data_IF_059656555336
#
_entry.id   IF_059656555336
#
_cell.length_a   1.000
_cell.length_b   1.000
_cell.length_c   1.000
_cell.angle_alpha   90.00
_cell.angle_beta   90.00
_cell.angle_gamma   90.00
#
_symmetry.space_group_name_H-M   'P 1'
#
loop_
_entity.id
_entity.type
_entity.pdbx_description
1 polymer ?
#
# COMPACT_ATOMS: atom_id res chain seq x y z
N UNK A 1 -103.66 37.99 3.08
CA UNK A 1 -102.88 39.53 2.64
C UNK A 1 -101.29 39.63 2.55
N UNK A 2 -100.51 39.36 3.53
CA UNK A 2 -99.46 39.18 3.92
C UNK A 2 -98.18 38.27 2.87
N UNK A 3 -99.17 37.53 2.04
CA UNK A 3 -98.51 36.44 0.77
C UNK A 3 -97.57 37.55 -0.53
N UNK A 4 -98.93 38.37 -0.81
CA UNK A 4 -98.28 39.34 -2.14
C UNK A 4 -97.91 41.00 -2.00
N UNK A 5 -97.60 41.35 -0.81
CA UNK A 5 -96.67 42.36 -0.12
C UNK A 5 -94.98 41.69 0.11
N UNK A 6 -94.71 40.53 0.32
CA UNK A 6 -93.60 39.78 0.06
C UNK A 6 -93.02 39.47 -1.04
N UNK A 7 -93.42 38.79 -1.71
CA UNK A 7 -93.36 38.50 -3.66
C UNK A 7 -93.14 40.01 -4.04
N UNK A 8 -93.42 41.36 -3.68
CA UNK A 8 -93.35 42.32 -4.65
C UNK A 8 -91.87 42.94 -3.98
N UNK A 9 -91.70 42.83 -2.68
CA UNK A 9 -90.69 42.94 -1.91
C UNK A 9 -89.45 42.45 -2.56
N UNK A 10 -89.49 41.00 -2.88
CA UNK A 10 -88.50 40.01 -3.73
C UNK A 10 -88.38 40.70 -4.98
N UNK A 11 -89.44 40.71 -5.71
CA UNK A 11 -89.16 41.63 -7.02
C UNK A 11 -88.48 42.93 -6.60
N UNK A 12 -88.47 44.01 -5.77
CA UNK A 12 -88.00 44.97 -5.67
C UNK A 12 -86.47 44.70 -5.35
N UNK A 13 -86.43 44.05 -4.75
CA UNK A 13 -84.73 43.17 -4.51
C UNK A 13 -84.23 42.85 -5.43
N UNK A 14 -84.97 42.20 -6.24
CA UNK A 14 -84.05 41.94 -7.80
C UNK A 14 -83.74 42.60 -8.56
N UNK A 15 -84.65 43.43 -8.50
CA UNK A 15 -84.65 44.79 -9.49
C UNK A 15 -83.99 46.23 -8.82
N UNK A 16 -83.12 45.77 -7.75
CA UNK A 16 -82.48 46.98 -7.24
C UNK A 16 -82.57 48.07 -6.67
N UNK A 17 -84.17 48.57 -6.28
CA UNK A 17 -84.67 49.53 -6.63
C UNK A 17 -85.39 49.49 -4.53
N UNK A 18 -85.17 48.38 -3.50
CA UNK A 18 -85.13 48.11 -2.95
C UNK A 18 -84.89 49.77 -1.35
N UNK A 19 -85.30 49.99 -0.85
CA UNK A 19 -84.74 50.77 0.15
C UNK A 19 -84.32 50.52 1.14
N UNK A 20 -83.06 51.24 1.76
CA UNK A 20 -82.44 50.45 3.57
C UNK A 20 -83.59 49.61 4.18
N UNK A 21 -84.72 49.95 4.50
CA UNK A 21 -85.59 49.83 5.90
C UNK A 21 -86.33 48.46 4.71
N UNK A 22 -86.42 48.16 3.42
CA UNK A 22 -87.23 47.40 2.54
C UNK A 22 -86.21 45.95 2.92
N UNK A 23 -85.05 46.62 2.34
CA UNK A 23 -83.88 45.29 2.61
C UNK A 23 -84.06 44.61 4.11
N UNK A 24 -83.52 45.29 5.31
CA UNK A 24 -83.85 45.41 6.44
C UNK A 24 -84.86 44.33 6.89
N UNK A 25 -86.28 44.59 6.45
CA UNK A 25 -87.61 44.03 6.46
C UNK A 25 -87.23 42.28 5.50
N UNK A 26 -86.87 42.60 4.76
CA UNK A 26 -86.73 41.22 3.65
C UNK A 26 -85.60 40.44 4.37
N UNK A 27 -84.25 41.03 4.87
CA UNK A 27 -83.55 39.76 5.55
C UNK A 27 -84.10 39.55 6.96
N UNK A 28 -84.46 40.05 7.70
CA UNK A 28 -85.50 39.56 8.45
C UNK A 28 -86.83 38.64 8.45
N UNK A 29 -87.41 38.93 7.65
CA UNK A 29 -88.41 38.08 6.73
C UNK A 29 -87.78 36.42 6.90
N UNK A 30 -86.68 36.32 5.29
CA UNK A 30 -86.17 35.58 5.52
C UNK A 30 -84.92 34.92 6.33
N UNK A 31 -84.65 35.38 7.67
CA UNK A 31 -83.88 35.07 8.64
C UNK A 31 -85.12 34.38 9.75
N UNK A 32 -86.38 35.30 10.12
CA UNK A 32 -87.61 34.37 10.85
C UNK A 32 -88.03 32.84 9.70
N UNK A 33 -88.78 33.47 8.58
CA UNK A 33 -88.38 32.29 7.66
C UNK A 33 -87.81 31.06 7.55
N UNK A 34 -86.35 30.81 7.44
CA UNK A 34 -85.58 29.86 7.70
C UNK A 34 -85.17 29.38 9.01
N UNK A 35 -85.91 30.06 10.17
CA UNK A 35 -86.22 29.44 11.62
C UNK A 35 -87.07 28.61 11.69
N UNK A 36 -88.61 29.03 10.88
CA UNK A 36 -89.54 27.91 10.85
C UNK A 36 -89.48 26.49 10.07
N UNK A 37 -88.85 27.16 8.66
CA UNK A 37 -88.84 25.85 7.75
C UNK A 37 -87.63 24.94 8.44
N UNK A 38 -87.27 24.74 9.27
CA UNK A 38 -86.06 23.94 9.90
C UNK A 38 -86.33 22.57 9.28
N UNK A 39 -87.46 21.79 10.17
CA UNK A 39 -88.23 20.38 9.66
C UNK A 39 -89.73 20.07 8.84
N UNK A 40 -89.11 19.51 7.81
CA UNK A 40 -90.13 19.05 6.97
C UNK A 40 -90.32 20.10 5.50
N UNK A 41 -89.10 19.69 4.58
CA UNK A 41 -90.47 19.66 3.05
C UNK A 41 -89.13 19.28 2.19
N UNK A 42 -89.18 17.77 1.71
CA UNK A 42 -88.44 17.46 0.56
C UNK A 42 -89.26 17.89 -0.80
N UNK A 43 -88.72 19.24 -1.19
CA UNK A 43 -89.22 19.57 -3.06
C UNK A 43 -88.31 19.04 -3.92
N UNK A 44 -89.21 18.66 -4.85
CA UNK A 44 -88.38 18.08 -5.90
C UNK A 44 -87.89 18.71 -6.86
N UNK A 45 -88.30 20.26 -6.95
CA UNK A 45 -87.76 21.84 -7.07
C UNK A 45 -86.64 21.84 -6.77
N UNK A 46 -86.11 22.19 -5.35
CA UNK A 46 -84.86 22.04 -4.89
C UNK A 46 -83.39 21.81 -5.86
N UNK A 47 -83.77 20.14 -6.05
CA UNK A 47 -83.35 18.86 -6.23
C UNK A 47 -83.08 19.69 -8.23
N UNK A 48 -84.08 20.21 -8.49
CA UNK A 48 -84.03 20.36 -10.23
C UNK A 48 -83.31 21.71 -10.18
N UNK A 49 -83.48 22.93 -9.22
CA UNK A 49 -82.81 23.84 -9.29
C UNK A 49 -81.34 23.99 -8.87
N UNK A 50 -81.01 22.93 -8.12
CA UNK A 50 -79.54 22.73 -7.86
C UNK A 50 -79.02 22.24 -8.56
N UNK A 51 -79.24 21.13 -9.70
CA UNK A 51 -79.25 20.26 -11.21
C UNK A 51 -78.55 21.03 -12.09
N UNK A 52 -79.26 22.14 -12.12
CA UNK A 52 -79.43 23.36 -13.44
C UNK A 52 -78.34 24.21 -12.91
N UNK A 53 -77.93 25.00 -11.60
CA UNK A 53 -77.00 25.53 -11.46
C UNK A 53 -75.90 24.30 -11.61
N UNK A 54 -76.03 23.36 -11.09
CA UNK A 54 -74.21 22.98 -11.10
C UNK A 54 -73.97 22.56 -12.43
N UNK A 55 -75.56 22.09 -13.91
CA UNK A 55 -74.88 22.21 -15.29
C UNK A 55 -74.36 23.48 -16.02
N UNK A 56 -75.40 24.48 -15.27
CA UNK A 56 -74.59 25.75 -15.94
C UNK A 56 -72.91 26.28 -15.44
N UNK A 57 -72.75 25.90 -14.33
CA UNK A 57 -71.58 26.17 -13.35
C UNK A 57 -70.23 25.35 -14.97
N UNK A 58 -70.44 24.05 -14.82
CA UNK A 58 -69.90 23.06 -15.56
C UNK A 58 -69.96 23.81 -17.39
N UNK A 59 -70.82 24.57 -17.45
CA UNK A 59 -70.83 24.59 -18.88
C UNK A 59 -70.14 26.26 -19.49
N UNK A 60 -69.98 26.50 -18.41
CA UNK A 60 -69.19 28.10 -18.28
C UNK A 60 -67.86 28.51 -17.79
N UNK A 61 -67.64 27.15 -16.86
CA UNK A 61 -66.00 26.92 -16.22
C UNK A 61 -65.46 25.67 -17.59
N UNK A 62 -64.30 26.67 -18.30
CA UNK A 62 -63.23 26.22 -18.89
C UNK A 62 -62.12 26.11 -17.82
N UNK A 63 -61.44 24.88 -17.79
CA UNK A 63 -60.23 25.13 -16.72
C UNK A 63 -59.23 25.40 -17.27
N UNK A 64 -58.79 27.05 -16.51
CA UNK A 64 -57.46 27.21 -17.07
C UNK A 64 -56.55 26.77 -17.20
N UNK A 65 -55.56 25.85 -17.94
CA UNK A 65 -55.10 25.21 -18.05
C UNK A 65 -53.75 25.88 -17.36
N UNK A 66 -52.58 25.81 -16.24
CA UNK A 66 -51.49 26.05 -15.90
C UNK A 66 -50.71 25.42 -16.82
N UNK A 67 -50.01 26.67 -17.35
CA UNK A 67 -48.82 26.33 -17.95
C UNK A 67 -47.69 26.39 -17.41
N UNK A 68 -46.98 25.27 -16.66
CA UNK A 68 -45.88 25.20 -15.58
C UNK A 68 -44.95 25.53 -16.55
N UNK A 69 -43.64 26.44 -16.32
CA UNK A 69 -42.64 26.87 -16.91
C UNK A 69 -41.89 25.52 -17.14
N UNK A 70 -42.10 24.69 -18.14
CA UNK A 70 -41.50 23.08 -18.33
C UNK A 70 -39.61 23.40 -18.34
N UNK A 71 -39.73 24.61 -19.38
CA UNK A 71 -38.51 24.99 -20.12
C UNK A 71 -38.07 25.98 -18.88
N UNK A 72 -38.13 26.38 -18.27
CA UNK A 72 -37.30 27.37 -17.22
C UNK A 72 -36.89 25.86 -15.99
N UNK A 73 -37.49 25.26 -15.82
CA UNK A 73 -37.50 24.10 -14.70
C UNK A 73 -36.00 23.34 -15.37
N UNK A 74 -35.93 22.75 -16.91
CA UNK A 74 -35.14 22.25 -17.96
C UNK A 74 -34.11 22.73 -17.77
N UNK A 75 -34.04 23.87 -18.17
CA UNK A 75 -32.75 24.84 -18.25
C UNK A 75 -31.82 25.09 -16.70
N UNK A 76 -32.44 24.85 -15.75
CA UNK A 76 -32.42 25.12 -14.36
C UNK A 76 -31.26 23.52 -14.11
N UNK A 77 -32.03 22.29 -14.19
CA UNK A 77 -31.35 21.11 -14.58
C UNK A 77 -30.35 20.76 -15.61
N UNK A 78 -30.50 21.71 -16.88
CA UNK A 78 -29.44 21.28 -17.67
C UNK A 78 -27.97 22.45 -16.97
N UNK A 79 -28.18 23.57 -16.71
CA UNK A 79 -27.04 24.44 -15.60
C UNK A 79 -26.04 23.48 -14.70
N UNK A 80 -27.07 22.72 -14.00
CA UNK A 80 -26.39 22.39 -12.62
C UNK A 80 -26.20 21.19 -13.21
N UNK A 81 -26.33 20.17 -14.51
CA UNK A 81 -25.57 19.32 -14.78
C UNK A 81 -24.62 19.28 -15.83
N UNK A 82 -24.36 20.60 -16.16
CA UNK A 82 -23.14 21.20 -16.55
C UNK A 82 -22.27 21.74 -15.77
N UNK A 83 -22.27 22.48 -14.53
CA UNK A 83 -21.69 22.57 -13.26
C UNK A 83 -21.33 21.59 -12.52
N UNK A 84 -22.42 20.19 -12.43
CA UNK A 84 -21.71 19.31 -12.59
C UNK A 84 -20.43 18.60 -12.53
N UNK A 85 -20.53 18.34 -13.96
CA UNK A 85 -19.85 17.59 -15.00
C UNK A 85 -18.14 18.88 -15.07
N UNK A 86 -18.78 19.87 -15.15
CA UNK A 86 -17.81 20.84 -14.87
C UNK A 86 -16.68 20.85 -13.84
N UNK A 87 -17.28 20.32 -12.59
CA UNK A 87 -16.16 20.38 -10.95
C UNK A 87 -15.52 18.89 -11.23
N UNK A 88 -16.82 17.79 -11.74
CA UNK A 88 -16.43 16.88 -11.70
C UNK A 88 -15.10 16.57 -12.71
N UNK A 89 -15.06 17.07 -14.04
CA UNK A 89 -13.69 17.08 -14.60
C UNK A 89 -13.03 18.29 -13.92
N UNK A 90 -13.18 19.26 -13.48
CA UNK A 90 -12.65 20.47 -12.62
C UNK A 90 -11.45 19.50 -12.03
N UNK A 91 -12.19 18.55 -10.54
CA UNK A 91 -11.71 17.80 -9.81
C UNK A 91 -11.08 16.58 -10.18
N UNK A 92 -11.18 15.87 -11.21
CA UNK A 92 -10.53 14.76 -12.28
C UNK A 92 -9.07 15.33 -12.79
N UNK A 93 -9.19 16.48 -13.78
CA UNK A 93 -8.40 17.30 -14.48
C UNK A 93 -7.29 17.81 -13.24
N UNK A 94 -7.44 18.14 -11.97
CA UNK A 94 -6.48 18.80 -10.85
C UNK A 94 -5.37 17.23 -10.29
N UNK A 95 -5.85 16.50 -10.70
CA UNK A 95 -5.10 15.14 -10.73
C UNK A 95 -3.43 15.68 -11.59
N UNK A 96 -2.83 16.57 -11.57
CA UNK A 96 -1.43 16.32 -11.93
C UNK A 96 -0.63 15.34 -12.13
N UNK A 97 -0.48 14.23 -12.58
CA UNK A 97 0.63 12.81 -11.06
C UNK A 97 1.47 13.45 -10.96
N UNK A 98 1.32 13.40 -9.67
CA UNK A 98 2.25 13.72 -8.68
C UNK A 98 3.78 13.16 -9.25
N UNK A 99 4.51 14.72 -9.52
CA UNK A 99 5.88 14.04 -9.67
C UNK A 99 6.56 13.19 -9.28
N UNK A 100 6.81 13.47 -8.29
CA UNK A 100 7.10 11.87 -7.14
C UNK A 100 6.36 10.63 -7.65
N UNK A 101 5.59 10.55 -7.79
CA UNK A 101 4.84 9.12 -8.55
C UNK A 101 5.18 8.92 -9.74
N UNK A 102 5.19 9.77 -10.96
CA UNK A 102 5.85 9.90 -12.07
C UNK A 102 7.49 9.07 -12.14
N UNK A 103 8.13 10.08 -11.18
CA UNK A 103 9.65 9.70 -11.03
C UNK A 103 9.99 7.95 -10.13
N UNK A 104 9.04 7.80 -9.75
CA UNK A 104 9.08 6.19 -8.37
C UNK A 104 8.48 5.22 -9.39
N UNK A 105 8.00 5.71 -10.04
CA UNK A 105 7.41 4.45 -11.17
C UNK A 105 8.39 4.37 -11.97
N UNK A 106 9.12 5.29 -12.35
CA UNK A 106 10.42 4.88 -13.49
C UNK A 106 11.68 4.34 -12.40
N UNK A 107 11.65 3.94 -11.20
CA UNK A 107 12.58 3.39 -10.48
C UNK A 107 12.04 1.78 -10.33
N UNK A 108 12.65 0.92 -11.30
CA UNK A 108 12.69 -0.19 -11.86
C UNK A 108 13.25 -1.08 -10.51
N UNK A 109 12.29 -2.54 -10.02
CA UNK A 109 13.10 -2.98 -8.20
C UNK A 109 14.45 -3.72 -9.04
N UNK A 110 15.07 -3.76 -7.95
CA UNK A 110 16.38 -4.89 -7.87
C UNK A 110 16.58 -5.45 -8.66
N UNK A 111 17.62 -6.52 -9.22
CA UNK A 111 17.92 -7.24 -10.02
C UNK A 111 18.93 -8.76 -9.83
N UNK A 112 18.85 -9.81 -10.69
CA UNK A 112 19.61 -10.85 -9.82
C UNK A 112 21.16 -10.40 -10.72
N UNK A 113 22.34 -9.93 -9.89
CA UNK A 113 23.71 -9.40 -10.24
C UNK A 113 24.73 -9.37 -9.18
N UNK A 114 25.99 -10.00 -9.34
CA UNK A 114 26.96 -9.81 -8.65
C UNK A 114 28.21 -9.40 -9.15
N UNK A 115 29.59 -9.17 -8.34
CA UNK A 115 30.48 -9.09 -8.82
C UNK A 115 31.18 -10.09 -7.83
N UNK A 116 32.53 -11.18 -9.09
CA UNK A 116 32.97 -12.14 -8.14
C UNK A 116 34.44 -11.54 -8.46
N UNK A 117 35.35 -10.80 -7.47
CA UNK A 117 36.50 -10.36 -7.05
C UNK A 117 37.44 -11.85 -6.50
N UNK A 118 38.57 -12.24 -7.66
CA UNK A 118 39.03 -13.12 -7.51
C UNK A 118 41.05 -13.34 -6.46
N UNK A 119 41.01 -13.95 -6.14
CA UNK A 119 42.56 -13.32 -5.26
C UNK A 119 43.35 -12.81 -5.80
N UNK A 120 43.42 -12.94 -7.25
CA UNK A 120 44.51 -11.64 -8.06
C UNK A 120 43.95 -10.63 -8.12
N UNK A 121 43.06 -9.86 -7.68
CA UNK A 121 42.10 -9.21 -7.47
C UNK A 121 41.39 -8.33 -8.95
N UNK A 122 41.28 -9.63 -9.54
CA UNK A 122 40.66 -9.65 -11.38
C UNK A 122 38.75 -9.42 -10.61
N UNK A 123 38.13 -8.73 -11.44
CA UNK A 123 36.65 -8.52 -10.87
C UNK A 123 35.98 -8.82 -11.93
N UNK A 124 35.27 -9.59 -11.96
CA UNK A 124 34.48 -10.08 -12.72
C UNK A 124 32.53 -9.97 -12.77
N UNK A 125 31.64 -9.40 -13.74
CA UNK A 125 30.95 -8.66 -13.54
C UNK A 125 29.83 -9.91 -13.79
N UNK A 126 28.93 -10.41 -12.49
CA UNK A 126 28.59 -12.36 -13.47
C UNK A 126 27.57 -11.76 -14.33
N UNK A 127 26.98 -10.18 -13.93
CA UNK A 127 25.34 -10.09 -15.00
C UNK A 127 25.85 -9.94 -16.34
N UNK A 128 27.18 -9.38 -16.71
CA UNK A 128 27.72 -9.21 -18.17
C UNK A 128 27.98 -10.11 -18.85
N UNK A 129 28.56 -11.93 -18.44
CA UNK A 129 28.74 -12.31 -18.70
C UNK A 129 27.52 -13.65 -18.77
N UNK A 130 28.19 -14.64 -20.12
CA UNK A 130 27.30 -15.69 -20.70
C UNK A 130 27.52 -16.61 -19.76
N UNK A 131 26.07 -17.75 -20.10
CA UNK A 131 26.30 -18.65 -19.04
C UNK A 131 27.74 -19.18 -19.21
N UNK A 132 28.35 -20.85 -18.66
CA UNK A 132 29.30 -21.77 -19.18
C UNK A 132 30.76 -21.48 -17.74
N UNK A 133 31.87 -21.75 -18.29
CA UNK A 133 33.21 -21.71 -17.71
C UNK A 133 33.61 -20.17 -17.76
N UNK A 134 34.01 -19.84 -16.33
CA UNK A 134 34.00 -18.25 -16.28
C UNK A 134 35.30 -19.00 -16.54
N UNK A 135 36.36 -19.71 -15.14
CA UNK A 135 37.90 -19.80 -14.87
C UNK A 135 38.04 -21.09 -14.40
N UNK A 136 38.92 -21.53 -14.67
CA UNK A 136 40.07 -22.66 -13.84
C UNK A 136 40.80 -21.98 -12.53
N UNK A 137 40.74 -21.91 -11.67
CA UNK A 137 41.74 -21.36 -10.33
C UNK A 137 41.99 -22.55 -9.29
N UNK A 138 43.17 -23.04 -8.99
CA UNK A 138 43.90 -23.72 -8.07
C UNK A 138 43.12 -25.59 -7.99
N UNK A 139 42.95 -25.64 -9.67
CA UNK A 139 42.47 -27.27 -9.39
C UNK A 139 40.25 -26.85 -9.27
N UNK A 140 39.80 -25.57 -9.20
CA UNK A 140 38.36 -25.83 -9.02
C UNK A 140 38.13 -24.87 -10.76
N UNK A 141 37.47 -25.39 -10.81
CA UNK A 141 36.14 -24.88 -11.72
C UNK A 141 35.23 -24.11 -11.73
N UNK A 142 35.05 -22.59 -11.78
CA UNK A 142 34.51 -21.83 -11.55
C UNK A 142 33.17 -21.91 -12.51
N UNK A 143 31.84 -21.65 -12.69
CA UNK A 143 30.93 -22.40 -14.12
C UNK A 143 29.48 -21.41 -13.71
N UNK A 144 29.32 -20.74 -14.08
CA UNK A 144 27.82 -20.32 -13.90
C UNK A 144 27.13 -20.95 -14.70
N UNK A 145 25.65 -21.63 -13.77
CA UNK A 145 25.15 -22.33 -14.33
C UNK A 145 24.05 -21.46 -15.42
N UNK A 146 23.25 -22.48 -15.76
CA UNK A 146 22.38 -22.15 -16.58
C UNK A 146 21.51 -21.57 -16.39
N UNK A 147 20.46 -21.74 -14.78
CA UNK A 147 20.07 -20.59 -13.84
C UNK A 147 20.74 -19.70 -13.19
N UNK A 148 21.97 -19.28 -13.82
CA UNK A 148 22.60 -17.76 -13.62
C UNK A 148 23.01 -17.81 -12.33
N UNK A 149 23.73 -19.21 -11.36
CA UNK A 149 24.13 -19.00 -10.44
C UNK A 149 25.97 -19.60 -10.52
N UNK A 150 26.86 -18.96 -9.73
CA UNK A 150 27.81 -19.37 -9.40
C UNK A 150 27.84 -21.31 -8.83
N UNK A 151 28.79 -21.87 -9.32
CA UNK A 151 28.81 -23.39 -8.80
C UNK A 151 30.60 -23.14 -8.84
N UNK A 152 31.12 -24.04 -7.82
CA UNK A 152 32.48 -24.40 -7.97
C UNK A 152 32.40 -26.11 -8.10
N UNK A 153 33.48 -26.41 -9.13
CA UNK A 153 33.32 -27.59 -9.23
C UNK A 153 34.91 -28.57 -9.18
N UNK A 154 35.35 -29.10 -8.34
CA UNK A 154 36.93 -29.42 -8.49
C UNK A 154 36.85 -30.28 -9.16
N UNK A 155 38.12 -30.12 -10.05
CA UNK A 155 38.87 -31.07 -11.12
C UNK A 155 40.23 -31.22 -10.92
N UNK A 156 40.86 -30.89 -9.92
CA UNK A 156 42.02 -31.26 -9.66
C UNK A 156 42.65 -31.00 -8.03
N UNK A 157 43.41 -31.99 -7.26
CA UNK A 157 44.06 -31.58 -6.19
C UNK A 157 45.50 -30.66 -6.24
N UNK A 158 45.54 -30.10 -6.97
CA UNK A 158 46.79 -28.97 -7.14
C UNK A 158 46.50 -28.07 -8.04
N UNK A 159 46.50 -27.13 -6.77
CA UNK A 159 46.58 -25.61 -6.64
C UNK A 159 46.04 -25.43 -5.51
N UNK A 160 46.81 -23.96 -4.81
CA UNK A 160 46.69 -23.14 -3.49
C UNK A 160 45.47 -23.08 -2.99
N UNK A 161 44.80 -23.81 -2.12
CA UNK A 161 43.91 -24.34 -1.23
C UNK A 161 43.59 -22.39 -0.33
N UNK A 162 44.21 -21.53 -0.61
CA UNK A 162 44.21 -20.24 0.20
C UNK A 162 43.87 -19.22 -0.79
N UNK A 163 43.65 -19.77 -1.77
CA UNK A 163 43.21 -18.52 -2.89
C UNK A 163 41.73 -17.47 -2.13
N UNK A 164 41.75 -16.57 -1.62
CA UNK A 164 40.61 -15.74 -0.97
C UNK A 164 40.06 -15.03 -2.39
N UNK A 165 38.31 -15.53 -2.45
CA UNK A 165 37.51 -14.56 -3.00
C UNK A 165 36.61 -14.21 -2.78
N UNK A 166 35.91 -12.75 -3.12
CA UNK A 166 34.96 -12.04 -2.85
C UNK A 166 33.43 -12.02 -3.50
N UNK A 167 32.36 -12.71 -3.21
CA UNK A 167 31.42 -12.46 -4.34
C UNK A 167 30.55 -11.00 -3.49
N UNK A 168 30.50 -10.38 -4.02
CA UNK A 168 29.27 -8.92 -3.33
C UNK A 168 28.56 -8.73 -4.48
N UNK A 169 27.10 -8.04 -3.63
CA UNK A 169 25.96 -7.73 -4.74
C UNK A 169 26.15 -5.84 -4.20
N UNK A 170 26.13 -5.28 -5.33
CA UNK A 170 25.79 -3.74 -5.02
C UNK A 170 24.45 -3.96 -4.72
N UNK A 171 23.93 -2.26 -4.38
CA UNK A 171 22.53 -1.99 -4.05
C UNK A 171 21.68 -2.17 -5.51
N UNK A 172 20.43 -2.62 -5.22
CA UNK A 172 19.18 -3.18 -6.34
C UNK A 172 20.11 -4.43 -6.37
N UNK A 173 21.27 -5.34 -6.31
CA UNK A 173 21.11 -6.44 -6.75
C UNK A 173 21.28 -7.41 -5.43
N UNK A 174 20.48 -8.83 -6.05
CA UNK A 174 20.68 -10.19 -5.41
C UNK A 174 21.50 -11.14 -6.18
N UNK A 175 22.14 -11.92 -5.69
CA UNK A 175 22.74 -13.10 -5.91
C UNK A 175 22.42 -14.33 -5.27
N UNK A 176 22.29 -15.60 -5.98
CA UNK A 176 22.81 -17.13 -5.26
C UNK A 176 24.35 -17.41 -6.04
N UNK A 177 24.76 -18.19 -4.99
CA UNK A 177 25.95 -19.13 -5.29
C UNK A 177 25.78 -20.36 -4.44
N UNK A 178 26.57 -21.26 -5.52
CA UNK A 178 26.88 -22.68 -4.57
C UNK A 178 28.42 -22.79 -4.00
N UNK A 179 28.49 -23.38 -3.07
CA UNK A 179 30.00 -23.16 -2.81
C UNK A 179 30.71 -24.51 -2.62
N UNK A 180 31.79 -24.34 -2.73
CA UNK A 180 32.76 -25.82 -2.72
C UNK A 180 32.22 -27.04 -2.18
N UNK A 181 31.74 -26.88 -0.96
CA UNK A 181 30.88 -27.89 0.07
C UNK A 181 29.88 -28.17 -0.50
N UNK A 182 28.90 -27.35 -1.45
CA UNK A 182 27.64 -28.00 -1.87
C UNK A 182 26.43 -26.79 -1.25
N UNK A 183 26.75 -26.29 -0.11
CA UNK A 183 26.48 -25.35 1.04
C UNK A 183 25.47 -24.28 -0.43
N UNK A 184 24.59 -23.89 -0.13
CA UNK A 184 23.69 -22.61 -1.17
C UNK A 184 23.89 -21.65 -0.24
N UNK A 185 23.92 -20.36 -0.83
CA UNK A 185 24.28 -18.98 -0.31
C UNK A 185 22.98 -17.47 -1.56
N UNK A 186 22.36 -17.37 -0.47
CA UNK A 186 21.89 -16.10 -1.17
C UNK A 186 22.36 -15.20 -0.35
N UNK A 187 22.93 -14.33 -1.31
CA UNK A 187 23.28 -12.50 -1.28
C UNK A 187 22.27 -11.42 -1.37
N UNK A 188 22.06 -10.79 -0.26
CA UNK A 188 20.99 -10.03 -0.50
C UNK A 188 21.40 -8.51 -0.60
N UNK A 189 21.17 -7.31 -1.54
CA UNK A 189 21.67 -6.32 -2.10
C UNK A 189 22.37 -5.57 -0.55
N UNK A 190 23.65 -5.11 -1.55
CA UNK A 190 24.90 -4.19 -0.63
C UNK A 190 25.45 -5.24 0.20
N UNK A 191 26.00 -6.68 -0.02
CA UNK A 191 26.10 -7.68 0.56
C UNK A 191 27.44 -8.25 -0.10
N UNK A 192 28.17 -9.28 0.92
CA UNK A 192 29.47 -9.44 0.58
C UNK A 192 29.77 -10.74 1.36
N UNK A 193 30.02 -11.72 0.34
CA UNK A 193 30.74 -13.01 1.01
C UNK A 193 32.09 -13.13 0.37
N UNK A 194 32.92 -13.39 1.45
CA UNK A 194 34.48 -13.86 1.06
C UNK A 194 35.14 -15.19 1.66
N UNK A 195 35.47 -16.05 1.09
CA UNK A 195 35.62 -17.53 1.47
C UNK A 195 36.97 -17.92 0.46
N UNK A 196 37.69 -18.72 0.97
CA UNK A 196 38.86 -19.48 0.32
C UNK A 196 38.29 -20.44 -0.90
N UNK A 197 38.74 -20.82 -1.82
CA UNK A 197 38.07 -21.96 -2.71
C UNK A 197 38.57 -23.26 -2.17
N UNK A 198 39.00 -23.81 -1.26
CA UNK A 198 39.04 -25.00 -0.33
C UNK A 198 37.53 -24.89 0.76
N UNK A 199 37.36 -23.45 1.00
CA UNK A 199 36.72 -23.65 2.59
C UNK A 199 37.10 -23.81 3.41
N UNK A 200 37.93 -24.90 3.47
CA UNK A 200 38.91 -25.28 4.64
C UNK A 200 39.68 -24.34 5.56
N UNK A 201 39.96 -24.41 6.60
CA UNK A 201 40.57 -23.24 7.44
C UNK A 201 40.66 -23.73 8.68
N UNK A 202 41.56 -24.76 9.01
CA UNK A 202 41.99 -25.67 10.57
C UNK A 202 40.53 -26.29 10.46
N UNK A 203 40.51 -26.94 9.76
CA UNK A 203 39.40 -28.40 9.97
C UNK A 203 38.03 -27.61 9.55
N UNK A 204 38.01 -25.79 10.03
CA UNK A 204 36.43 -25.65 9.55
C UNK A 204 36.02 -25.15 8.32
N UNK A 205 34.96 -24.87 8.32
CA UNK A 205 34.47 -24.34 6.77
C UNK A 205 34.16 -22.76 7.19
N UNK A 206 34.86 -21.91 6.78
CA UNK A 206 34.69 -20.99 7.04
C UNK A 206 34.42 -19.70 5.87
N UNK A 207 33.13 -18.18 5.98
CA UNK A 207 32.89 -17.70 5.43
C UNK A 207 33.13 -16.45 6.13
N UNK A 208 33.34 -15.35 5.14
CA UNK A 208 33.21 -14.13 6.23
C UNK A 208 31.72 -13.17 5.36
N UNK A 209 30.60 -12.70 6.11
CA UNK A 209 29.67 -11.91 5.49
C UNK A 209 29.79 -10.50 6.12
N UNK A 210 29.13 -9.81 5.07
CA UNK A 210 28.64 -8.28 5.45
C UNK A 210 27.31 -8.10 4.21
N UNK A 211 26.51 -7.32 5.67
CA UNK A 211 25.44 -7.42 5.03
C UNK A 211 24.78 -8.46 5.22
N UNK A 212 23.48 -8.67 4.30
CA UNK A 212 22.65 -10.31 4.79
C UNK A 212 22.64 -11.29 3.91
N UNK A 213 22.78 -12.24 3.87
CA UNK A 213 22.67 -13.73 3.82
C UNK A 213 21.58 -14.73 4.09
N UNK A 214 21.39 -15.47 3.28
CA UNK A 214 20.98 -16.35 3.54
C UNK A 214 21.61 -18.01 3.48
N UNK A 215 21.04 -19.04 4.60
CA UNK A 215 22.50 -19.88 4.05
C UNK A 215 21.74 -21.49 4.19
N UNK A 216 21.69 -22.36 3.25
CA UNK A 216 21.91 -23.78 3.59
C UNK A 216 23.10 -24.51 3.41
N UNK A 217 23.55 -24.57 4.61
CA UNK A 217 24.70 -25.69 4.60
C UNK A 217 24.32 -26.84 5.05
N UNK A 218 25.24 -27.51 3.86
CA UNK A 218 25.44 -29.15 3.37
C UNK A 218 26.34 -29.26 4.91
N UNK A 219 25.30 -30.58 5.75
CA UNK A 219 25.46 -31.44 6.90
C UNK A 219 26.82 -32.47 6.75
N UNK A 220 27.84 -31.81 7.42
CA UNK A 220 29.33 -32.47 7.59
C UNK A 220 29.53 -31.72 9.15
N UNK A 221 29.79 -33.09 10.24
CA UNK A 221 29.69 -32.66 11.49
C UNK A 221 31.28 -32.63 11.88
N UNK A 222 32.25 -33.51 10.86
CA UNK A 222 33.83 -33.31 11.09
C UNK A 222 34.25 -31.94 10.72
N UNK A 223 33.29 -31.37 9.69
CA UNK A 223 34.02 -30.20 9.58
C UNK A 223 33.03 -28.91 9.59
N UNK A 224 32.37 -28.16 10.55
CA UNK A 224 31.51 -27.43 10.69
C UNK A 224 31.42 -26.01 9.83
N UNK A 225 30.61 -25.65 10.39
CA UNK A 225 30.69 -24.48 9.19
C UNK A 225 30.23 -22.77 10.26
N UNK A 226 31.08 -21.94 9.42
CA UNK A 226 31.24 -20.70 10.31
C UNK A 226 31.00 -20.00 9.42
N UNK A 227 30.23 -18.64 9.90
CA UNK A 227 29.98 -17.50 9.82
C UNK A 227 30.98 -16.37 10.46
N UNK A 228 31.15 -15.84 10.10
CA UNK A 228 32.09 -14.48 10.73
C UNK A 228 31.44 -12.98 10.24
N UNK A 229 31.11 -12.53 10.50
CA UNK A 229 30.50 -11.21 10.65
C UNK A 229 31.36 -10.21 11.39
N UNK A 230 31.28 -8.71 11.04
CA UNK A 230 31.95 -7.58 12.16
C UNK A 230 31.74 -8.10 14.02
N UNK A 231 30.70 -8.60 14.32
CA UNK A 231 30.53 -8.69 15.58
C UNK A 231 30.04 -10.29 16.21
N UNK A 232 29.62 -11.16 15.13
CA UNK A 232 29.58 -12.53 15.81
C UNK A 232 30.58 -13.66 14.81
N UNK A 233 30.58 -14.96 15.26
CA UNK A 233 31.02 -16.46 14.92
C UNK A 233 29.56 -16.79 14.79
N UNK A 234 29.13 -17.67 13.93
CA UNK A 234 28.01 -18.48 14.27
C UNK A 234 28.64 -19.85 13.07
N UNK A 235 28.06 -20.57 14.35
CA UNK A 235 28.61 -22.13 14.11
C UNK A 235 27.83 -22.97 14.26
N UNK A 236 27.57 -23.80 12.75
CA UNK A 236 26.60 -24.73 12.23
C UNK A 236 26.91 -26.29 11.53
N UNK A 237 26.40 -26.80 11.72
CA UNK A 237 26.60 -28.40 10.93
C UNK A 237 25.74 -28.79 10.41
N UNK A 238 24.69 -27.95 9.54
CA UNK A 238 24.15 -28.64 8.26
C UNK A 238 22.62 -28.01 8.97
N UNK A 239 22.43 -26.58 8.33
CA UNK A 239 21.28 -26.06 9.27
C UNK A 239 20.65 -24.90 8.09
N UNK A 240 19.73 -24.38 7.93
CA UNK A 240 19.22 -23.45 7.06
C UNK A 240 18.67 -22.04 8.24
N UNK A 241 19.57 -21.20 7.82
CA UNK A 241 19.47 -19.90 8.77
C UNK A 241 19.69 -18.29 7.91
N UNK A 242 19.32 -17.35 8.04
CA UNK A 242 19.79 -16.14 7.71
C UNK A 242 20.58 -15.46 8.79
N UNK A 243 21.35 -14.61 8.50
CA UNK A 243 22.11 -13.35 8.99
C UNK A 243 21.79 -12.30 8.47
N UNK A 244 21.24 -10.87 9.24
CA UNK A 244 21.19 -9.55 8.69
C UNK A 244 22.15 -8.83 9.65
N UNK A 245 23.33 -8.11 9.07
CA UNK A 245 24.49 -7.56 9.62
C UNK A 245 24.72 -6.61 9.11
N UNK A 246 23.77 -5.83 8.49
CA UNK A 246 23.92 -4.43 8.26
C UNK A 246 24.29 -3.38 9.50
N UNK A 247 25.23 -2.56 9.51
CA UNK A 247 25.98 -1.77 10.52
C UNK A 247 24.98 -0.97 10.86
N UNK A 248 24.56 -0.11 9.41
CA UNK A 248 23.70 0.82 9.95
C UNK A 248 22.00 0.60 10.13
N UNK A 249 21.98 -1.27 10.63
CA UNK A 249 20.82 -1.34 11.07
C UNK A 249 21.23 -1.49 13.23
N UNK A 250 22.20 -1.59 13.74
CA UNK A 250 22.59 -1.48 14.79
C UNK A 250 22.43 -2.11 15.61
N UNK A 251 22.09 -3.37 15.37
CA UNK A 251 22.32 -4.66 16.23
C UNK A 251 22.59 -5.97 14.81
N UNK A 252 23.15 -7.21 14.83
CA UNK A 252 23.03 -8.18 14.10
C UNK A 252 22.27 -9.05 14.43
N UNK A 253 21.10 -9.87 13.53
CA UNK A 253 20.05 -10.82 13.84
C UNK A 253 20.28 -12.12 12.98
N UNK A 254 20.80 -13.12 13.75
CA UNK A 254 20.53 -14.33 13.27
C UNK A 254 19.20 -15.26 13.79
N UNK A 255 18.51 -15.75 12.25
CA UNK A 255 17.31 -16.56 12.77
C UNK A 255 17.73 -17.77 12.10
N UNK A 256 16.82 -18.48 13.05
CA UNK A 256 17.28 -20.15 12.65
C UNK A 256 15.70 -20.84 11.91
N UNK A 257 15.68 -21.26 10.70
CA UNK A 257 14.91 -22.11 10.38
C UNK A 257 14.83 -23.42 10.73
N UNK A 258 16.18 -24.02 10.47
CA UNK A 258 16.05 -25.59 10.48
C UNK A 258 17.68 -25.59 10.86
N UNK A 259 17.47 -27.13 12.31
CA UNK A 259 18.90 -27.10 12.64
C UNK A 259 19.09 -26.99 13.65
N UNK A 260 20.50 -26.40 13.94
CA UNK A 260 21.21 -25.47 15.16
C UNK A 260 21.96 -24.93 14.82
N UNK A 261 21.98 -23.60 15.67
CA UNK A 261 23.07 -23.08 15.50
C UNK A 261 23.58 -22.14 16.97
N UNK A 262 24.97 -21.87 16.77
CA UNK A 262 25.47 -21.51 17.91
C UNK A 262 26.00 -20.59 17.27
N UNK A 263 25.84 -19.08 18.07
CA UNK A 263 25.98 -17.26 17.93
C UNK A 263 27.17 -17.37 18.71
N UNK A 264 28.18 -16.80 18.65
CA UNK A 264 29.36 -16.08 19.57
C UNK A 264 29.70 -14.52 19.38
N UNK A 265 29.78 -14.00 20.40
CA UNK A 265 30.09 -12.52 20.40
C UNK A 265 31.56 -12.55 20.06
N UNK A 266 32.59 -11.85 18.94
CA UNK A 266 33.59 -11.64 19.07
C UNK A 266 34.36 -10.59 19.87
N UNK A 267 33.64 -9.86 20.90
CA UNK A 267 33.71 -8.92 21.42
C UNK A 267 34.79 -8.82 22.41
N UNK A 268 35.40 -10.45 22.79
CA UNK A 268 36.15 -10.87 23.68
C UNK A 268 35.47 -11.13 25.39
N UNK A 269 34.34 -10.68 25.29
CA UNK A 269 33.67 -11.16 26.30
C UNK A 269 32.92 -12.45 26.93
N UNK A 270 33.50 -13.34 25.55
CA UNK A 270 33.49 -15.02 25.77
C UNK A 270 31.63 -14.78 25.64
N UNK A 271 30.58 -14.29 25.26
CA UNK A 271 29.46 -14.61 25.48
C UNK A 271 28.60 -15.15 24.22
N UNK A 272 28.04 -16.22 24.37
CA UNK A 272 27.73 -17.22 23.07
C UNK A 272 26.52 -17.73 23.55
N UNK A 273 25.24 -18.04 22.42
CA UNK A 273 23.71 -18.85 22.77
C UNK A 273 23.38 -19.61 21.56
N UNK A 274 22.66 -20.53 22.07
CA UNK A 274 22.12 -21.96 21.14
C UNK A 274 20.96 -21.34 20.63
N UNK A 275 20.99 -21.80 19.32
CA UNK A 275 19.30 -20.78 18.93
C UNK A 275 18.65 -22.29 18.60
N UNK A 276 17.40 -22.50 18.51
CA UNK A 276 16.36 -23.67 18.42
C UNK A 276 15.50 -23.16 16.81
N UNK A 277 15.18 -23.98 16.38
CA UNK A 277 14.51 -23.64 15.35
C UNK A 277 12.99 -22.83 15.81
N UNK A 278 13.05 -21.63 14.77
CA UNK A 278 12.20 -21.21 15.02
C UNK A 278 12.75 -19.33 16.00
N UNK A 279 13.72 -19.77 16.24
CA UNK A 279 14.43 -18.28 17.49
C UNK A 279 15.36 -17.20 16.20
N UNK A 280 15.39 -16.15 16.88
CA UNK A 280 16.63 -15.68 16.25
C UNK A 280 17.37 -14.98 17.52
N UNK A 281 18.50 -14.94 17.23
CA UNK A 281 19.74 -13.95 18.40
C UNK A 281 19.47 -12.73 17.86
N UNK A 282 19.54 -11.41 18.77
CA UNK A 282 19.84 -9.84 18.83
C UNK A 282 21.27 -9.79 19.17
N UNK A 283 22.32 -9.63 18.45
CA UNK A 283 23.49 -8.96 18.84
C UNK A 283 23.27 -7.19 19.14
N UNK A 284 23.26 -7.02 19.89
CA UNK A 284 23.97 -5.96 20.21
C UNK A 284 25.29 -5.18 21.28
N UNK A 285 25.80 -4.02 21.35
CA UNK A 285 26.19 -3.93 22.28
C UNK A 285 26.65 -3.88 24.09
N UNK A 286 24.75 -4.23 24.04
CA UNK A 286 24.21 -4.98 25.67
C UNK A 286 24.52 -6.30 25.47
N UNK A 287 25.08 -6.94 24.48
CA UNK A 287 25.01 -8.25 24.59
C UNK A 287 24.38 -9.40 23.27
N UNK A 288 24.33 -10.58 23.60
CA UNK A 288 23.06 -11.69 22.69
C UNK A 288 21.57 -11.83 23.53
N UNK A 289 21.04 -11.34 22.78
CA UNK A 289 19.52 -12.00 23.26
C UNK A 289 18.92 -12.40 22.80
N UNK A 290 18.04 -13.71 22.68
CA UNK A 290 17.24 -14.86 22.08
C UNK A 290 15.80 -14.81 22.25
N UNK A 291 15.48 -14.81 21.16
CA UNK A 291 13.76 -14.17 21.60
C UNK A 291 13.05 -15.67 20.06
N UNK A 292 11.57 -15.23 20.06
CA UNK A 292 11.24 -16.15 19.14
C UNK A 292 10.98 -14.98 17.54
N UNK A 293 11.39 -15.97 16.97
CA UNK A 293 11.99 -15.14 15.29
C UNK A 293 10.25 -15.11 14.40
N UNK A 294 10.26 -13.96 13.59
CA UNK A 294 9.38 -13.77 12.63
C UNK A 294 9.64 -14.38 11.27
N UNK A 295 10.07 -15.88 11.21
CA UNK A 295 10.59 -16.17 9.67
C UNK A 295 9.80 -15.45 9.05
N UNK A 296 8.29 -15.44 8.84
CA UNK A 296 7.75 -14.45 7.85
C UNK A 296 8.62 -12.97 6.85
N UNK A 297 8.69 -12.35 7.87
CA UNK A 297 9.75 -11.17 8.08
C UNK A 297 11.25 -11.53 7.55
N UNK A 298 11.71 -12.31 8.19
CA UNK A 298 13.74 -12.63 8.36
C UNK A 298 13.95 -13.22 6.43
N UNK A 299 12.73 -13.79 6.02
CA UNK A 299 13.06 -14.74 4.91
C UNK A 299 12.15 -13.90 3.87
N UNK A 300 11.23 -12.72 3.92
CA UNK A 300 10.35 -12.58 2.81
C UNK A 300 11.75 -12.51 1.90
N UNK A 301 12.63 -11.87 2.01
CA UNK A 301 13.12 -10.63 0.73
C UNK A 301 14.21 -12.08 0.16
N UNK A 302 14.49 -13.30 0.38
CA UNK A 302 14.73 -14.53 -0.17
C UNK A 302 13.61 -15.25 -0.72
N UNK A 303 12.33 -14.53 -0.46
CA UNK A 303 10.95 -14.78 -1.11
C UNK A 303 10.38 -13.91 -1.84
N UNK A 304 11.11 -13.61 -2.25
CA UNK A 304 10.59 -12.36 -3.29
C UNK A 304 9.59 -11.28 -2.88
N UNK A 305 9.94 -10.51 -1.42
CA UNK A 305 8.63 -9.73 -0.98
C UNK A 305 9.44 -9.08 0.04
N UNK A 306 9.35 -7.48 0.01
CA UNK A 306 9.56 -6.98 0.94
C UNK A 306 8.09 -7.22 2.15
N UNK A 307 8.80 -7.07 3.39
CA UNK A 307 7.93 -7.47 4.21
C UNK A 307 8.65 -6.59 5.49
N UNK A 308 7.18 -6.27 5.92
CA UNK A 308 7.06 -5.05 7.09
C UNK A 308 6.26 -5.20 8.00
N UNK A 309 6.90 -5.56 9.58
CA UNK A 309 5.49 -5.85 10.29
C UNK A 309 6.62 -5.22 11.90
N UNK A 310 5.31 -4.17 12.56
CA UNK A 310 6.34 -2.99 13.23
C UNK A 310 7.50 -2.67 13.08
N UNK A 311 7.35 -2.18 11.80
CA UNK A 311 9.02 -1.55 11.37
C UNK A 311 8.60 -0.12 11.79
N UNK A 312 9.69 0.60 11.59
CA UNK A 312 9.82 2.01 12.35
C UNK A 312 10.28 2.63 10.47
N UNK A 313 9.65 3.77 10.51
CA UNK A 313 10.09 4.12 8.80
C UNK A 313 11.50 4.46 8.62
N UNK A 314 12.52 4.84 9.47
CA UNK A 314 14.03 4.86 9.20
C UNK A 314 14.56 3.04 8.68
N UNK A 315 14.10 2.10 9.50
CA UNK A 315 14.52 0.74 9.00
C UNK A 315 13.69 0.26 7.61
N UNK A 316 12.47 0.92 7.15
CA UNK A 316 11.64 0.75 6.05
C UNK A 316 12.55 1.43 4.61
N UNK A 317 12.76 2.65 5.40
CA UNK A 317 13.67 3.90 4.31
C UNK A 317 15.02 2.85 3.71
N UNK A 318 15.94 2.16 4.99
CA UNK A 318 17.03 1.62 4.36
C UNK A 318 17.15 0.37 3.87
N UNK A 319 15.96 -0.20 3.97
CA UNK A 319 15.70 -1.57 2.87
C UNK A 319 15.38 -1.01 1.36
N UNK A 320 14.42 0.43 1.45
CA UNK A 320 14.16 0.77 0.05
C UNK A 320 15.39 1.24 -0.54
N UNK A 321 16.23 2.05 0.25
CA UNK A 321 17.10 2.51 -0.43
C UNK A 321 18.46 1.36 -1.11
N UNK A 322 18.37 0.10 -0.43
CA UNK A 322 19.24 -0.92 -0.67
C UNK A 322 18.80 -1.75 -1.76
N UNK A 323 17.24 -1.87 -1.85
CA UNK A 323 16.89 -2.60 -2.76
C UNK A 323 16.41 -1.55 -3.91
N UNK A 324 16.16 -0.36 -4.06
CA UNK A 324 15.90 0.58 -5.62
C UNK A 324 17.20 1.26 -5.83
N UNK A 325 18.37 0.89 -5.28
CA UNK A 325 19.60 1.65 -5.65
C UNK A 325 19.11 3.61 -5.33
N UNK A 326 18.37 3.85 -4.30
CA UNK A 326 17.98 5.32 -4.11
C UNK A 326 18.27 5.97 -2.68
N UNK A 327 19.25 6.97 -3.14
CA UNK A 327 19.56 7.41 -1.56
C UNK A 327 18.51 7.73 -0.91
N UNK A 328 18.29 7.99 0.31
CA UNK A 328 16.77 8.20 1.09
C UNK A 328 17.62 9.34 2.28
N UNK A 329 16.52 10.70 2.34
CA UNK A 329 17.19 11.84 3.51
C UNK A 329 15.97 11.97 3.46
N UNK A 330 15.98 12.46 5.12
CA UNK A 330 14.80 12.88 5.72
C UNK A 330 15.13 14.66 5.91
N UNK A 331 13.51 15.22 6.40
CA UNK A 331 13.58 16.99 6.46
C UNK A 331 12.45 16.38 7.45
N UNK A 332 12.87 17.35 8.73
CA UNK A 332 11.74 17.13 9.71
C UNK A 332 12.11 16.33 10.68
N UNK A 333 11.48 15.90 11.30
CA UNK A 333 10.56 15.15 12.67
C UNK A 333 9.86 14.41 11.60
N UNK A 334 10.59 12.80 11.74
CA UNK A 334 9.79 11.68 11.35
C UNK A 334 8.73 11.23 12.36
N UNK A 335 7.70 10.97 11.66
CA UNK A 335 6.86 10.12 12.36
C UNK A 335 7.41 9.01 13.52
N UNK A 336 6.73 9.16 14.52
CA UNK A 336 7.06 7.42 15.35
C UNK A 336 5.69 6.97 15.49
N UNK A 337 5.71 6.33 14.51
CA UNK A 337 5.03 5.20 14.39
C UNK A 337 5.43 4.02 13.53
N UNK A 338 4.76 2.48 13.95
CA UNK A 338 5.32 1.65 13.55
C UNK A 338 4.17 0.84 12.07
N UNK A 339 5.00 0.78 11.15
CA UNK A 339 4.07 0.10 9.97
C UNK A 339 3.89 -1.42 9.93
N UNK A 340 3.06 -1.66 9.00
CA UNK A 340 2.95 -2.94 8.37
C UNK A 340 2.59 -2.87 7.23
N UNK A 341 3.18 -3.92 6.49
CA UNK A 341 3.17 -3.65 4.64
C UNK A 341 3.73 -5.22 4.06
N UNK A 342 3.43 -6.04 3.14
CA UNK A 342 4.10 -6.54 2.50
C UNK A 342 3.56 -6.23 0.71
N UNK A 343 5.10 -6.31 0.05
CA UNK A 343 5.21 -5.65 -1.33
C UNK A 343 5.94 -6.96 -2.19
N UNK A 344 5.77 -7.40 -3.50
CA UNK A 344 6.28 -7.99 -4.09
C UNK A 344 7.81 -7.38 -4.44
N UNK A 345 8.95 -7.39 -4.47
CA UNK A 345 10.10 -7.41 -4.65
C UNK A 345 10.66 -6.86 -6.39
N UNK A 346 9.43 -7.55 -6.83
CA UNK A 346 9.18 -7.18 -8.07
C UNK A 346 8.24 -5.98 -8.80
N UNK A 347 7.91 -5.10 -7.43
CA UNK A 347 6.54 -3.80 -7.69
C UNK A 347 8.05 -3.30 -8.03
N UNK A 348 7.42 -2.10 -8.90
CA UNK A 348 7.76 -0.64 -8.85
C UNK A 348 7.93 0.57 -7.63
N UNK A 349 9.23 0.82 -7.11
CA UNK A 349 8.68 2.18 -5.86
C UNK A 349 8.20 2.89 -5.65
N UNK A 350 7.41 3.29 -6.67
CA UNK A 350 5.93 3.69 -6.85
C UNK A 350 4.88 3.18 -6.15
N UNK A 351 4.68 1.89 -5.78
CA UNK A 351 3.84 0.57 -5.04
C UNK A 351 3.65 0.79 -3.67
N UNK A 352 5.11 0.76 -3.42
CA UNK A 352 5.57 0.84 -1.51
C UNK A 352 5.09 2.15 -1.11
N UNK A 353 5.73 3.28 -2.43
CA UNK A 353 5.56 4.53 -1.73
C UNK A 353 3.72 5.00 -1.31
N UNK A 354 3.06 4.82 -2.52
CA UNK A 354 2.01 4.84 -2.46
C UNK A 354 1.07 4.33 -1.41
N UNK A 355 1.54 2.92 -0.77
CA UNK A 355 0.89 2.25 0.83
C UNK A 355 1.76 3.23 1.69
N UNK A 356 2.70 3.22 1.92
CA UNK A 356 3.00 4.12 2.78
C UNK A 356 2.43 6.13 2.97
N UNK A 357 2.10 6.43 1.58
CA UNK A 357 1.41 7.46 1.56
C UNK A 357 -0.32 7.59 2.39
N UNK A 358 -0.34 6.36 1.84
CA UNK A 358 -1.74 6.31 2.90
C UNK A 358 -1.74 6.54 4.92
N UNK A 359 -0.41 6.15 4.93
CA UNK A 359 0.21 5.94 6.09
C UNK A 359 0.81 7.85 6.57
N UNK A 360 -0.25 8.94 5.54
CA UNK A 360 0.33 9.76 5.81
C UNK A 360 2.00 10.32 5.38
N UNK A 361 2.94 9.86 5.01
CA UNK A 361 4.15 9.86 5.11
C UNK A 361 4.35 10.35 3.37
N UNK A 362 5.32 11.33 3.55
CA UNK A 362 5.18 12.64 2.19
C UNK A 362 6.41 12.42 2.17
N UNK A 363 6.37 12.34 0.14
CA UNK A 363 7.45 11.68 -0.40
C UNK A 363 7.54 12.65 -1.48
N UNK A 364 9.06 13.05 -1.48
CA UNK A 364 9.47 13.85 -3.06
C UNK A 364 10.81 13.12 -3.40
N UNK A 365 11.13 13.17 -4.95
CA UNK A 365 12.16 12.26 -5.60
C UNK A 365 12.54 13.97 -6.11
N UNK A 366 13.63 13.90 -6.06
CA UNK A 366 14.78 14.72 -7.00
C UNK A 366 15.69 13.83 -7.62
N UNK A 367 15.88 14.29 -9.17
CA UNK A 367 17.38 13.65 -10.06
C UNK A 367 18.24 14.32 -9.04
N UNK A 368 19.55 14.47 -9.47
CA UNK A 368 20.52 14.58 -8.92
C UNK A 368 21.78 14.13 -9.93
N UNK A 369 22.94 14.49 -10.15
CA UNK A 369 24.14 14.18 -10.86
C UNK A 369 24.37 12.62 -10.80
N UNK A 370 24.29 11.92 -9.16
CA UNK A 370 24.88 10.80 -9.28
C UNK A 370 23.70 9.94 -8.88
N UNK A 371 22.11 10.09 -9.70
CA UNK A 371 21.39 9.57 -9.43
C UNK A 371 19.95 9.84 -8.96
N UNK A 372 18.84 9.44 -8.19
CA UNK A 372 17.91 9.85 -7.84
C UNK A 372 17.79 9.89 -6.28
N UNK A 373 17.32 10.86 -5.42
CA UNK A 373 17.17 11.07 -4.42
C UNK A 373 15.73 11.21 -3.87
N UNK A 374 15.38 10.16 -2.71
CA UNK A 374 14.15 10.14 -2.25
C UNK A 374 14.21 10.96 -1.15
N UNK A 375 13.31 11.83 -0.66
CA UNK A 375 13.21 12.63 0.43
C UNK A 375 11.76 12.28 0.92
N UNK A 376 12.47 11.85 1.85
CA UNK A 376 11.00 11.93 3.20
C UNK A 376 10.67 12.98 3.81
N UNK A 377 9.52 13.33 3.88
CA UNK A 377 8.87 14.55 4.50
C UNK A 377 8.14 14.32 6.12
N UNK A 378 8.43 15.40 6.73
CA UNK A 378 7.92 15.04 8.04
C UNK A 378 6.00 15.47 7.95
N UNK A 379 5.17 14.62 8.67
CA UNK A 379 4.16 15.65 9.20
C UNK A 379 4.03 16.89 9.52
N UNK A 380 3.97 17.96 9.19
CA UNK A 380 3.79 19.23 9.40
C UNK A 380 1.98 18.92 10.03
#
# INVERSE_FOLDING_TARGET
MEYLKEKELISSYLDGTCSPQEKERLEQWYILRNIEIRDELPDPEYQVVKSDIWESIQTKTEPAKKRYPFFRIASAAAILMVLGIGFYFYNVRNTTPDKTTYYASKINPGKTGATLTLANGNRIALDKIQNGKLIAQAGIEITKTAEGRLSYEVKGTSGTADASNTLSTSRGQTYQVRLPDGSLVWLNSASSLTYTTALLNQGKRKVKLTGEGYFEVTKNKNHPFIVETNGQEVEVLGTHFNINSYQEEGKIVTTLQEGSVRVSATDGKKISSILKPGQQSLLSSSGIQVLPADLETALAWKNGRLEFRDADLPSIMREISRWYDIDVTYEGRLPNRRFEASVSRQANLSTLLELLKLSKVKFNIKEQPSGKKLLVLSDN
#
